data_IF_598211956053
#
_entry.id   IF_598211956053
#
_cell.length_a   1.000
_cell.length_b   1.000
_cell.length_c   1.000
_cell.angle_alpha   90.00
_cell.angle_beta   90.00
_cell.angle_gamma   90.00
#
_symmetry.space_group_name_H-M   'P 1'
#
loop_
_entity.id
_entity.type
_entity.pdbx_description
1 polymer ?
#
# COMPACT_ATOMS: atom_id res chain seq x y z
N UNK A 1 2.03 -18.18 17.15
CA UNK A 1 3.10 -17.28 16.26
C UNK A 1 2.63 -16.08 15.74
N UNK A 2 3.95 -15.54 14.88
CA UNK A 2 3.67 -14.17 15.10
C UNK A 2 2.92 -13.62 14.22
N UNK A 3 2.89 -12.67 13.74
CA UNK A 3 1.10 -11.79 13.24
C UNK A 3 1.93 -10.73 12.55
N UNK A 4 1.67 -10.77 10.47
CA UNK A 4 2.07 -9.18 10.16
C UNK A 4 0.51 -8.88 9.63
N UNK A 5 0.02 -7.84 9.61
CA UNK A 5 -0.67 -7.05 9.01
C UNK A 5 -0.01 -6.50 7.76
N UNK A 6 -1.04 -6.75 6.71
CA UNK A 6 -1.18 -6.05 5.50
C UNK A 6 -2.02 -4.99 5.12
N UNK A 7 -1.89 -4.00 5.29
CA UNK A 7 -2.73 -3.08 5.22
C UNK A 7 -2.46 -1.64 3.71
N UNK A 8 -3.61 -1.99 3.55
CA UNK A 8 -3.22 -1.22 2.22
C UNK A 8 -4.53 -0.78 1.39
N UNK A 9 -4.58 -0.39 -0.08
CA UNK A 9 -5.74 -0.17 -0.80
C UNK A 9 -5.91 -1.50 -1.74
N UNK A 10 -6.51 -0.99 -3.10
CA UNK A 10 -6.76 -2.12 -3.87
C UNK A 10 -5.74 -3.12 -4.84
N UNK A 11 -4.54 -2.30 -4.30
CA UNK A 11 -3.55 -2.84 -5.18
C UNK A 11 -2.85 -4.10 -3.60
N UNK A 12 -3.12 -4.12 -2.10
CA UNK A 12 -3.47 -5.23 -1.33
C UNK A 12 -4.20 -5.95 -1.26
N UNK A 13 -5.37 -5.22 -1.77
CA UNK A 13 -6.65 -6.06 -1.78
C UNK A 13 -6.36 -7.39 -3.26
N UNK A 14 -5.26 -7.11 -4.00
CA UNK A 14 -5.31 -7.94 -5.20
C UNK A 14 -6.51 -7.31 -6.33
N UNK A 15 -7.11 -6.23 -6.27
CA UNK A 15 -7.64 -6.42 -7.63
C UNK A 15 -6.99 -6.45 -8.92
N UNK A 16 -7.58 -6.61 -10.21
CA UNK A 16 -7.18 -7.57 -10.90
C UNK A 16 -7.38 -6.25 -12.13
N UNK A 17 -6.54 -5.66 -12.61
CA UNK A 17 -6.76 -4.80 -13.55
C UNK A 17 -7.84 -4.44 -14.41
N UNK A 18 -9.05 -3.19 -15.04
CA UNK A 18 -9.67 -3.47 -15.54
C UNK A 18 -10.86 -3.92 -14.88
N UNK A 19 -10.56 -5.41 -14.34
CA UNK A 19 -11.66 -6.32 -14.21
C UNK A 19 -12.65 -5.89 -13.26
N UNK A 20 -12.58 -4.83 -12.15
CA UNK A 20 -13.33 -5.09 -10.60
C UNK A 20 -12.96 -6.41 -10.13
N UNK A 21 -12.71 -7.35 -10.41
CA UNK A 21 -12.61 -8.60 -9.71
C UNK A 21 -11.15 -8.64 -8.71
N UNK A 22 -10.79 -9.91 -7.74
CA UNK A 22 -9.90 -9.88 -7.07
C UNK A 22 -9.08 -11.24 -7.89
N UNK A 23 -7.79 -10.52 -7.64
CA UNK A 23 -7.21 -12.15 -7.48
C UNK A 23 -7.25 -13.64 -6.26
N UNK A 24 -7.50 -14.64 -6.83
CA UNK A 24 -7.65 -15.17 -5.65
C UNK A 24 -6.43 -15.38 -4.87
N UNK A 25 -5.88 -16.10 -3.87
CA UNK A 25 -4.65 -16.36 -2.62
C UNK A 25 -3.62 -16.27 -3.50
N UNK A 26 -3.54 -17.38 -4.13
CA UNK A 26 -2.19 -17.89 -4.87
C UNK A 26 -1.48 -17.14 -5.91
N UNK A 27 -2.57 -16.18 -6.45
CA UNK A 27 -2.44 -15.08 -7.49
C UNK A 27 -1.78 -13.82 -6.67
N UNK A 28 -2.61 -13.13 -5.85
CA UNK A 28 -2.84 -12.09 -5.07
C UNK A 28 -1.21 -11.97 -3.91
N UNK A 29 -0.39 -10.56 -3.77
CA UNK A 29 1.17 -10.66 -3.00
C UNK A 29 0.71 -11.10 -2.04
N UNK A 30 -0.45 -10.82 -0.74
CA UNK A 30 -0.76 -11.05 0.68
C UNK A 30 -0.55 -12.41 0.74
N UNK A 31 -1.31 -13.05 -0.53
CA UNK A 31 -1.66 -14.53 -0.28
C UNK A 31 -0.63 -15.34 -0.51
N UNK A 32 0.35 -15.11 -1.48
CA UNK A 32 1.89 -15.53 -2.11
C UNK A 32 2.81 -15.09 -0.67
N UNK A 33 2.95 -14.35 -0.40
CA UNK A 33 3.62 -14.22 1.11
C UNK A 33 3.30 -15.02 2.07
N UNK A 34 1.85 -14.98 2.30
CA UNK A 34 1.56 -16.40 3.28
C UNK A 34 2.36 -17.88 3.51
N UNK A 35 2.02 -17.74 1.93
CA UNK A 35 2.38 -19.37 1.59
C UNK A 35 4.13 -19.29 1.66
N UNK A 36 4.77 -18.34 1.55
CA UNK A 36 6.28 -17.97 1.89
C UNK A 36 6.69 -18.02 2.90
N UNK A 37 6.06 -18.07 4.15
CA UNK A 37 5.77 -17.56 5.61
C UNK A 37 5.72 -18.86 5.83
N UNK A 38 4.72 -19.85 5.47
CA UNK A 38 4.39 -21.60 5.38
C UNK A 38 3.65 -20.84 7.16
N UNK A 39 4.37 -21.66 8.44
CA UNK A 39 3.65 -21.87 9.44
C UNK A 39 4.52 -20.93 10.67
N UNK A 40 5.54 -20.06 10.05
CA UNK A 40 6.75 -19.17 10.86
C UNK A 40 5.74 -17.85 11.16
N UNK A 41 4.57 -17.54 9.86
CA UNK A 41 3.51 -16.13 10.10
C UNK A 41 2.84 -16.28 9.99
N UNK A 42 2.00 -15.80 10.21
CA UNK A 42 0.19 -15.41 9.75
C UNK A 42 -0.17 -14.21 9.53
N UNK A 43 -0.41 -14.04 7.81
CA UNK A 43 -0.24 -12.94 7.22
C UNK A 43 -2.27 -12.62 7.51
N UNK A 44 -2.56 -11.53 7.87
CA UNK A 44 -3.34 -10.58 8.26
C UNK A 44 -3.59 -9.70 7.07
N UNK A 45 -4.54 -9.71 6.13
CA UNK A 45 -4.84 -9.06 4.77
C UNK A 45 -6.24 -7.89 4.79
N UNK A 46 -5.85 -6.73 5.15
CA UNK A 46 -6.73 -5.99 5.40
C UNK A 46 -6.17 -4.32 4.12
N UNK A 47 -6.20 -5.20 3.10
CA UNK A 47 -6.38 -4.54 1.74
C UNK A 47 -7.80 -3.93 1.45
N UNK A 48 -8.27 -2.75 1.21
CA UNK A 48 -9.60 -2.30 0.43
C UNK A 48 -9.67 -1.25 -0.29
N UNK A 49 -10.30 -1.61 -1.64
CA UNK A 49 -10.13 -0.96 -2.57
C UNK A 49 -10.63 0.47 -2.57
N UNK A 50 -10.01 1.49 -3.16
CA UNK A 50 -9.93 3.39 -3.32
C UNK A 50 -10.07 3.49 -1.69
N UNK A 51 -9.46 2.80 -0.71
CA UNK A 51 -8.67 3.18 0.27
C UNK A 51 -7.30 4.44 0.75
N UNK A 52 -7.76 5.84 0.82
CA UNK A 52 -7.10 6.70 1.22
C UNK A 52 -5.60 6.28 2.07
N UNK A 53 -5.00 7.03 2.39
CA UNK A 53 -3.95 7.14 4.02
C UNK A 53 -4.96 7.47 4.46
N UNK A 54 -4.60 9.14 4.52
CA UNK A 54 -5.03 9.94 5.51
C UNK A 54 -5.99 11.15 5.18
N UNK A 55 -6.49 10.95 3.89
CA UNK A 55 -7.84 12.20 3.14
C UNK A 55 -8.97 11.05 3.64
N UNK A 56 -9.89 12.22 4.36
CA UNK A 56 -11.50 11.59 4.23
C UNK A 56 -12.01 11.07 2.99
N UNK A 57 -12.52 9.74 3.25
CA UNK A 57 -12.66 9.20 1.67
C UNK A 57 -14.17 9.30 1.53
N UNK A 58 -14.84 10.02 0.97
CA UNK A 58 -16.03 9.70 0.66
C UNK A 58 -17.15 8.48 0.56
N UNK A 59 -16.71 7.50 -0.09
CA UNK A 59 -17.20 6.46 0.47
C UNK A 59 -16.84 5.41 1.29
N UNK A 60 -16.65 6.09 2.37
CA UNK A 60 -16.73 5.98 3.71
C UNK A 60 -15.46 5.49 4.74
N UNK A 61 -15.93 4.80 6.08
CA UNK A 61 -14.56 4.74 6.63
C UNK A 61 -13.81 3.61 6.73
N UNK A 62 -14.35 2.32 5.94
CA UNK A 62 -13.20 1.50 5.54
C UNK A 62 -12.52 1.77 4.80
N UNK A 63 -12.74 2.78 3.62
CA UNK A 63 -12.00 3.10 2.46
C UNK A 63 -11.03 4.68 2.90
N UNK A 64 -10.71 4.50 4.77
CA UNK A 64 -10.19 5.88 5.10
C UNK A 64 -9.32 5.64 6.04
N UNK A 65 -8.25 5.21 5.45
CA UNK A 65 -6.96 4.43 5.94
C UNK A 65 -7.07 5.07 7.58
N UNK A 66 -6.34 5.95 7.80
CA UNK A 66 -6.03 6.91 9.00
C UNK A 66 -6.91 6.77 10.61
N UNK A 67 -8.83 6.27 9.87
CA UNK A 67 -9.69 6.21 10.85
C UNK A 67 -10.03 4.38 10.92
N UNK A 68 -9.96 3.75 10.05
CA UNK A 68 -9.98 2.49 9.94
C UNK A 68 -8.63 1.75 10.57
N UNK A 69 -7.31 2.15 10.39
CA UNK A 69 -6.13 1.15 11.18
C UNK A 69 -6.17 0.91 12.23
N UNK A 70 -6.65 1.92 13.21
CA UNK A 70 -6.86 2.23 14.60
C UNK A 70 -7.47 0.48 15.17
N UNK A 71 -8.80 0.09 14.33
CA UNK A 71 -9.51 -0.90 14.55
C UNK A 71 -8.90 -1.86 14.37
N UNK A 72 -7.99 -1.90 13.50
CA UNK A 72 -7.34 -3.48 13.22
C UNK A 72 -5.92 -3.45 14.23
N UNK A 73 -5.69 -2.76 14.66
CA UNK A 73 -4.34 -2.40 15.91
C UNK A 73 -4.92 -2.54 17.01
N UNK A 74 -5.77 -2.06 17.52
CA UNK A 74 -6.63 -2.06 18.81
C UNK A 74 -6.95 -3.93 18.87
N UNK A 75 -7.70 -4.52 18.05
CA UNK A 75 -8.36 -5.82 17.79
C UNK A 75 -7.28 -6.81 17.95
N UNK A 76 -5.96 -6.58 17.60
CA UNK A 76 -5.03 -7.84 17.31
C UNK A 76 -3.46 -7.29 18.06
N UNK A 77 -2.78 -7.52 18.48
CA UNK A 77 -1.30 -7.60 18.52
C UNK A 77 -0.94 -8.08 16.88
N UNK A 78 0.19 -7.46 16.50
CA UNK A 78 1.10 -7.56 15.18
C UNK A 78 2.61 -7.63 15.36
N UNK A 79 3.28 -8.28 14.71
CA UNK A 79 5.02 -8.21 15.38
C UNK A 79 5.12 -7.29 14.32
N UNK A 80 4.91 -7.20 12.95
CA UNK A 80 5.29 -6.50 12.09
C UNK A 80 3.69 -5.97 11.17
N UNK A 81 3.76 -4.66 10.91
CA UNK A 81 2.85 -4.16 10.25
C UNK A 81 3.54 -3.27 8.86
N UNK A 82 3.10 -3.92 7.72
CA UNK A 82 3.44 -3.39 6.32
C UNK A 82 2.45 -2.46 5.68
N UNK A 83 2.55 -1.56 5.85
CA UNK A 83 2.23 -0.22 5.35
C UNK A 83 2.14 -0.42 3.81
N UNK A 84 1.07 -0.35 3.25
CA UNK A 84 0.86 -0.09 1.18
C UNK A 84 -0.28 0.48 0.79
N UNK A 85 0.00 1.88 1.12
CA UNK A 85 -1.02 2.58 0.55
C UNK A 85 -0.76 3.94 0.24
N UNK A 86 -1.54 4.64 -0.03
CA UNK A 86 -1.09 6.28 -0.26
C UNK A 86 -1.90 6.81 -2.00
N UNK A 87 -1.88 5.89 -2.77
CA UNK A 87 -2.18 6.52 -4.52
C UNK A 87 -3.31 6.70 -4.05
N UNK A 88 -4.26 6.20 -3.95
CA UNK A 88 -5.54 6.94 -4.00
C UNK A 88 -5.56 8.64 -3.30
N UNK A 89 -4.60 8.95 -2.04
CA UNK A 89 -4.64 10.21 -2.03
C UNK A 89 -4.20 10.92 -3.11
N UNK A 90 -3.69 10.67 -4.50
CA UNK A 90 -3.41 11.26 -5.50
C UNK A 90 -4.65 11.71 -6.54
N UNK A 91 -5.28 10.83 -5.91
CA UNK A 91 -6.97 11.37 -6.96
C UNK A 91 -7.44 12.73 -7.04
N UNK A 92 -7.72 13.10 -8.36
CA UNK A 92 -7.72 14.48 -8.53
C UNK A 92 -8.99 15.35 -7.97
N UNK A 93 -9.41 14.59 -7.24
CA UNK A 93 -10.90 15.37 -6.47
C UNK A 93 -10.18 16.19 -4.94
N UNK A 94 -8.78 15.46 -4.56
CA UNK A 94 -8.15 15.41 -3.22
C UNK A 94 -7.16 16.54 -3.10
N UNK A 95 -6.33 16.51 -4.48
CA UNK A 95 -5.60 17.28 -5.17
C UNK A 95 -4.40 17.79 -3.26
N UNK A 96 -3.62 17.15 -3.01
CA UNK A 96 -3.09 17.43 -1.64
C UNK A 96 -1.66 17.89 -2.29
N UNK A 97 -0.87 19.00 -1.65
CA UNK A 97 -0.08 19.18 -2.09
C UNK A 97 1.10 18.61 -1.61
N UNK A 98 2.30 18.40 -2.06
CA UNK A 98 3.16 16.84 -1.69
C UNK A 98 3.79 17.05 -0.36
N UNK A 99 3.58 18.64 0.67
CA UNK A 99 3.64 18.47 1.61
C UNK A 99 2.60 18.25 2.43
N UNK A 100 1.33 18.58 2.38
CA UNK A 100 0.26 17.75 2.94
C UNK A 100 0.31 16.47 3.02
N UNK A 101 0.82 15.66 1.57
CA UNK A 101 0.99 14.30 1.31
C UNK A 101 1.82 13.37 2.33
N UNK A 102 3.23 14.10 2.42
CA UNK A 102 4.54 13.77 3.32
C UNK A 102 3.59 13.67 4.71
N UNK A 103 2.86 14.88 5.32
CA UNK A 103 2.01 14.85 6.99
C UNK A 103 1.49 14.00 6.97
N UNK A 104 0.68 13.28 6.02
CA UNK A 104 -0.94 12.62 6.41
C UNK A 104 -0.05 11.13 6.07
N UNK A 105 1.01 10.55 5.72
CA UNK A 105 1.57 9.25 5.79
C UNK A 105 2.38 9.05 7.09
N UNK A 106 3.04 10.76 7.24
CA UNK A 106 3.51 10.51 8.67
C UNK A 106 2.80 10.55 9.89
N UNK A 107 1.42 11.21 9.54
CA UNK A 107 0.75 10.97 10.46
C UNK A 107 0.31 9.29 10.73
N UNK A 108 0.00 8.46 9.81
CA UNK A 108 -0.53 6.82 9.49
C UNK A 108 0.91 6.58 10.25
N UNK A 109 2.07 6.58 10.13
CA UNK A 109 3.11 5.89 10.87
C UNK A 109 3.37 6.39 12.36
N UNK A 110 2.91 7.75 12.63
CA UNK A 110 2.54 7.93 14.28
C UNK A 110 1.49 6.92 14.58
N UNK A 111 0.44 6.79 14.12
CA UNK A 111 -1.18 6.34 14.54
C UNK A 111 -0.48 5.13 14.81
N UNK A 112 0.18 4.17 14.06
CA UNK A 112 0.94 2.55 14.27
C UNK A 112 1.38 2.84 15.19
N UNK A 113 2.97 3.82 15.26
CA UNK A 113 3.60 3.40 16.52
C UNK A 113 2.91 3.67 18.06
N UNK A 114 2.12 4.03 18.01
CA UNK A 114 1.13 4.73 19.23
C UNK A 114 0.49 3.80 19.73
N UNK A 115 -0.23 3.06 18.62
CA UNK A 115 -0.93 1.59 19.05
C UNK A 115 -0.46 0.41 19.10
N UNK A 116 0.77 0.24 18.46
CA UNK A 116 1.67 -0.45 18.53
C UNK A 116 2.97 -0.45 18.24
N UNK A 117 3.28 -0.30 19.71
CA UNK A 117 4.83 0.32 19.66
C UNK A 117 6.26 -0.57 19.45
N UNK A 118 5.47 -2.04 19.55
CA UNK A 118 7.00 -3.00 19.82
C UNK A 118 6.63 -4.01 18.13
N UNK A 119 6.14 -3.19 17.45
CA UNK A 119 6.14 -3.40 15.80
C UNK A 119 6.70 -2.78 15.24
N UNK A 120 7.31 -3.93 13.74
CA UNK A 120 8.21 -3.56 13.22
C UNK A 120 7.43 -2.64 12.15
N UNK A 121 8.05 -1.60 11.36
CA UNK A 121 7.12 -1.43 10.05
C UNK A 121 7.81 -1.30 9.30
N UNK A 122 7.33 -1.73 7.93
CA UNK A 122 7.41 -2.10 6.41
C UNK A 122 6.85 -1.03 5.95
N UNK A 123 7.00 0.08 5.45
CA UNK A 123 6.75 1.44 4.56
C UNK A 123 6.60 0.83 3.39
N UNK A 124 5.65 0.51 2.69
CA UNK A 124 5.54 0.30 0.97
C UNK A 124 5.20 1.56 0.06
N UNK A 125 6.09 2.33 -0.55
CA UNK A 125 6.01 3.20 -1.67
C UNK A 125 5.56 2.75 -2.66
N UNK A 126 4.26 3.31 -3.17
CA UNK A 126 3.54 2.75 -4.22
C UNK A 126 4.27 3.30 -5.87
N UNK A 127 3.95 2.10 -6.32
CA UNK A 127 4.23 2.27 -7.89
C UNK A 127 4.28 3.64 -8.15
N UNK A 128 4.76 4.51 -9.39
CA UNK A 128 4.30 5.92 -10.23
C UNK A 128 3.48 5.04 -10.68
N UNK A 129 2.52 5.74 -11.38
CA UNK A 129 1.50 5.58 -12.23
C UNK A 129 1.43 5.52 -13.54
N UNK A 130 0.93 5.13 -14.56
CA UNK A 130 1.23 5.02 -15.64
C UNK A 130 0.15 5.82 -16.66
N UNK A 131 0.43 6.91 -17.27
CA UNK A 131 -0.56 8.13 -17.85
C UNK A 131 -1.00 7.47 -19.29
N UNK A 132 -0.40 6.36 -19.81
CA UNK A 132 -1.08 5.73 -20.59
C UNK A 132 -2.14 4.95 -20.68
N UNK A 133 -1.87 4.32 -19.55
CA UNK A 133 -2.74 3.32 -18.77
C UNK A 133 -4.09 3.66 -18.23
N UNK A 134 -3.94 5.16 -17.33
CA UNK A 134 -5.09 6.04 -17.21
C UNK A 134 -5.75 6.15 -18.26
N UNK A 135 -5.27 6.95 -18.80
CA UNK A 135 -6.24 7.81 -20.01
C UNK A 135 -6.94 6.29 -20.95
N UNK A 136 -6.08 5.39 -21.04
CA UNK A 136 -7.16 4.23 -21.73
C UNK A 136 -7.81 3.62 -21.01
N UNK A 137 -7.61 3.33 -19.85
CA UNK A 137 -8.76 2.69 -18.82
C UNK A 137 -9.42 3.39 -18.05
N UNK A 138 -9.71 2.65 -17.10
CA UNK A 138 -11.48 3.06 -16.73
C UNK A 138 -11.64 3.72 -15.30
N UNK A 139 -9.67 4.39 -15.04
CA UNK A 139 -10.00 5.18 -14.07
C UNK A 139 -9.75 6.73 -14.33
N UNK A 140 -9.77 7.17 -15.81
CA UNK A 140 -9.15 8.48 -16.17
C UNK A 140 -10.05 9.65 -15.50
N UNK A 141 -11.35 9.03 -14.91
CA UNK A 141 -12.10 10.01 -14.36
C UNK A 141 -11.71 10.40 -12.68
N UNK A 142 -10.80 9.61 -12.25
CA UNK A 142 -9.77 9.63 -11.10
C UNK A 142 -8.67 9.63 -11.07
N UNK A 143 -7.72 9.80 -11.62
CA UNK A 143 -6.88 9.99 -11.83
C UNK A 143 -6.32 11.14 -13.21
N UNK A 144 -5.32 12.24 -13.14
CA UNK A 144 -4.87 12.66 -14.03
C UNK A 144 -3.63 12.98 -14.15
N UNK A 145 -3.19 13.60 -15.11
CA UNK A 145 -1.66 14.12 -15.80
C UNK A 145 -0.80 14.40 -14.01
N UNK A 146 -1.85 15.42 -13.23
CA UNK A 146 -1.24 16.02 -11.77
C UNK A 146 -1.22 14.84 -11.10
N UNK A 147 -2.20 13.57 -10.95
CA UNK A 147 -1.70 12.80 -10.12
C UNK A 147 -0.27 11.75 -10.65
N UNK A 148 -0.58 11.80 -12.01
CA UNK A 148 0.75 11.04 -12.13
C UNK A 148 1.92 11.76 -12.21
N UNK A 149 2.02 12.94 -12.54
CA UNK A 149 3.25 13.82 -11.99
C UNK A 149 3.63 13.58 -10.12
N UNK A 150 2.94 13.84 -9.34
CA UNK A 150 2.72 13.73 -8.36
C UNK A 150 3.50 12.11 -8.04
N UNK A 151 3.07 10.89 -8.09
CA UNK A 151 3.70 9.82 -7.77
C UNK A 151 4.69 9.74 -8.27
N UNK A 152 5.67 10.56 -9.36
CA UNK A 152 7.31 10.86 -9.18
C UNK A 152 7.83 10.83 -7.86
N UNK A 153 7.52 11.55 -7.10
CA UNK A 153 7.81 12.54 -6.11
C UNK A 153 8.08 11.54 -5.00
N UNK A 154 6.58 10.80 -4.88
CA UNK A 154 6.79 9.55 -3.58
C UNK A 154 7.75 8.88 -3.14
N UNK A 155 8.80 8.58 -4.06
CA UNK A 155 9.96 7.45 -3.48
C UNK A 155 10.67 8.28 -2.53
N UNK A 156 10.98 9.92 -3.16
CA UNK A 156 11.69 10.57 -1.84
C UNK A 156 11.05 11.13 -0.47
N UNK A 157 9.69 10.98 -0.74
CA UNK A 157 8.66 11.60 0.45
C UNK A 157 9.04 9.84 1.14
N UNK A 158 8.83 8.72 0.55
CA UNK A 158 8.65 7.51 1.52
C UNK A 158 9.84 7.45 2.16
N UNK A 159 11.41 7.83 1.35
CA UNK A 159 12.71 7.03 1.96
C UNK A 159 12.45 8.41 3.14
N UNK A 160 12.73 9.65 3.00
CA UNK A 160 12.54 10.64 3.71
C UNK A 160 11.91 10.05 5.49
N UNK A 161 10.89 9.50 4.72
CA UNK A 161 9.83 9.12 5.80
C UNK A 161 10.31 8.11 6.73
N UNK A 162 10.98 6.68 6.05
CA UNK A 162 11.36 5.53 6.78
C UNK A 162 12.51 5.79 7.47
N UNK A 163 13.58 6.65 7.40
CA UNK A 163 14.75 7.30 7.59
C UNK A 163 14.31 8.31 8.96
N UNK A 164 13.78 8.69 8.98
CA UNK A 164 13.35 9.59 9.93
C UNK A 164 12.20 8.74 11.24
N UNK A 165 11.86 7.78 10.61
CA UNK A 165 10.54 6.73 11.84
C UNK A 165 11.35 5.69 11.83
N UNK A 166 12.62 5.25 11.64
CA UNK A 166 13.09 3.96 11.51
C UNK A 166 12.51 2.61 10.82
N UNK A 167 11.64 3.23 9.81
CA UNK A 167 10.91 2.37 9.29
C UNK A 167 11.60 1.10 8.06
N UNK A 168 11.70 0.09 7.76
CA UNK A 168 11.92 -0.47 7.02
C UNK A 168 11.13 0.06 5.47
N UNK A 169 11.98 0.76 4.39
CA UNK A 169 11.24 1.13 3.44
C UNK A 169 11.52 -0.28 2.41
N UNK A 170 10.74 -0.25 1.65
CA UNK A 170 10.48 -0.91 0.11
C UNK A 170 9.51 -0.32 -0.58
N UNK A 171 10.38 0.50 -1.75
CA UNK A 171 9.82 0.90 -3.34
C UNK A 171 9.78 0.43 -4.24
N UNK A 172 8.23 -0.08 -4.54
CA UNK A 172 7.63 -0.96 -5.31
C UNK A 172 8.37 -0.42 -6.56
N UNK A 173 8.45 0.79 -6.84
CA UNK A 173 9.29 1.18 -8.20
C UNK A 173 10.37 0.50 -8.98
N UNK A 174 11.44 0.34 -7.67
CA UNK A 174 12.34 -0.90 -8.11
C UNK A 174 11.66 -2.27 -8.50
N UNK A 175 10.65 -3.04 -8.25
CA UNK A 175 10.18 -4.14 -8.12
C UNK A 175 9.05 -4.30 -9.15
N UNK A 176 8.37 -3.52 -9.12
CA UNK A 176 7.59 -3.77 -10.03
C UNK A 176 6.76 -2.43 -10.57
N UNK A 177 6.35 -2.63 -11.64
CA UNK A 177 5.38 -1.75 -12.80
C UNK A 177 4.23 -2.13 -12.44
N UNK A 178 3.27 -0.93 -12.52
CA UNK A 178 1.73 -0.82 -12.79
C UNK A 178 1.41 -1.65 -14.15
N UNK A 179 0.00 -2.40 -14.55
CA UNK A 179 -0.41 -3.15 -16.03
C UNK A 179 -0.52 -1.96 -16.23
N UNK A 180 -0.12 -1.37 -18.05
CA UNK A 180 -0.19 -0.92 -18.89
C UNK A 180 -1.95 -0.35 -18.78
N UNK A 181 -2.90 -1.75 -19.24
CA UNK A 181 -3.90 -2.03 -19.04
C UNK A 181 -4.94 -0.96 -18.25
N UNK A 182 -4.60 -0.39 -17.39
CA UNK A 182 -5.15 0.82 -16.36
C UNK A 182 -4.37 2.03 -15.50
N UNK A 183 -3.24 1.74 -15.74
CA UNK A 183 -2.14 2.28 -15.44
C UNK A 183 -1.97 2.71 -13.50
N UNK A 184 -2.62 1.62 -12.85
CA UNK A 184 -2.70 2.26 -11.62
C UNK A 184 -2.98 0.63 -10.67
N UNK A 185 -3.53 -0.66 -11.44
CA UNK A 185 -2.72 -1.77 -10.58
C UNK A 185 -1.74 -2.78 -11.41
N UNK A 186 -1.32 -3.84 -10.49
CA UNK A 186 -0.81 -4.63 -10.48
C UNK A 186 -0.82 -5.96 -10.89
N UNK A 187 -0.12 -6.64 -12.18
CA UNK A 187 -0.62 -7.67 -12.70
C UNK A 187 -0.31 -9.04 -12.03
N UNK A 188 -0.57 -10.11 -12.77
CA UNK A 188 -0.18 -11.43 -11.24
C UNK A 188 1.52 -11.44 -11.02
N UNK A 189 1.86 -11.43 -12.25
CA UNK A 189 3.35 -11.26 -12.36
C UNK A 189 4.23 -10.64 -11.41
N UNK A 190 4.04 -9.49 -11.39
CA UNK A 190 3.99 -8.01 -10.47
C UNK A 190 4.00 -8.65 -8.81
N UNK A 191 2.52 -9.04 -8.77
CA UNK A 191 2.07 -9.38 -7.02
C UNK A 191 3.20 -10.83 -6.72
N UNK A 192 3.52 -11.68 -7.44
CA UNK A 192 4.86 -12.15 -6.84
C UNK A 192 5.89 -11.86 -6.67
N UNK A 193 6.46 -10.77 -7.96
CA UNK A 193 7.77 -10.33 -7.74
C UNK A 193 7.85 -9.44 -6.51
N UNK A 194 6.57 -8.85 -6.04
CA UNK A 194 6.44 -7.44 -4.32
C UNK A 194 6.03 -9.10 -3.52
N UNK A 195 5.38 -9.83 -3.62
CA UNK A 195 5.33 -10.98 -2.27
C UNK A 195 7.26 -11.27 -1.83
N UNK A 196 7.87 -11.97 -3.34
CA UNK A 196 8.98 -12.25 -3.13
C UNK A 196 9.87 -11.71 -2.48
N UNK A 197 9.92 -10.04 -2.89
CA UNK A 197 10.82 -8.80 -2.34
C UNK A 197 10.23 -8.64 -0.68
N UNK A 198 9.24 -8.41 -0.67
CA UNK A 198 8.55 -8.66 1.10
C UNK A 198 8.67 -9.59 1.53
N UNK A 199 9.17 -10.94 1.06
CA UNK A 199 9.58 -11.90 2.04
C UNK A 199 11.40 -12.11 2.09
N UNK A 200 12.10 -11.62 1.17
CA UNK A 200 13.03 -11.38 1.88
C UNK A 200 13.41 -10.19 2.39
N UNK A 201 12.93 -9.32 2.51
CA UNK A 201 13.34 -7.67 3.72
C UNK A 201 12.42 -8.63 4.91
N UNK A 202 11.27 -9.37 5.26
CA UNK A 202 11.03 -10.01 6.46
C UNK A 202 11.86 -10.97 7.06
N UNK A 203 12.39 -11.53 6.37
CA UNK A 203 13.94 -12.02 6.61
C UNK A 203 14.71 -11.79 7.32
N UNK A 204 15.18 -10.05 7.05
CA UNK A 204 15.97 -9.45 7.45
C UNK A 204 15.67 -8.60 8.61
N UNK A 205 14.63 -8.38 8.97
CA UNK A 205 13.72 -7.95 9.51
C UNK A 205 13.41 -8.97 11.15
N UNK A 206 12.95 -10.26 11.00
CA UNK A 206 12.85 -11.28 12.02
C UNK A 206 13.91 -11.51 13.00
#
# INVERSE_FOLDING_TARGET
MKKILCFGDSNTYGFIPQSGLRYDKNTRWTGILQSLCRNELEVVEAGCNNRTAFIDNPAGIEQTGYKILPKYLKAEYFNIIILAIGVNDLQLFFKPTLKEFEQGIEKLIKITKDLSPNAKIILVCPSKLDLAGIKSGVFSFQFDEISVEKSYHLPQIYKKLAEKHACKLVDLNEIAKVSPLDGLHFSAESHKTIAENLYKNLKQTI
#
